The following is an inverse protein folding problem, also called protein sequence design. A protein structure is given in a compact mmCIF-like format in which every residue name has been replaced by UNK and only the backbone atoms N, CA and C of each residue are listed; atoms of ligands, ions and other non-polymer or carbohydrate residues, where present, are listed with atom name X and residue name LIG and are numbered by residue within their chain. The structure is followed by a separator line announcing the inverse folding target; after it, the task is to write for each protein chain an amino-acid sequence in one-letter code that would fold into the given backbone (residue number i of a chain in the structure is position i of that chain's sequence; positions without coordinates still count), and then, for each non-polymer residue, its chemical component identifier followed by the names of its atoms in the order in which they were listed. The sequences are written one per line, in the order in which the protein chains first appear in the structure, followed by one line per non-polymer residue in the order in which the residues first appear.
data_IF_520363447273
#
_entry.id   IF_520363447273
#
_cell.length_a   1.000
_cell.length_b   1.000
_cell.length_c   1.000
_cell.angle_alpha   90.00
_cell.angle_beta   90.00
_cell.angle_gamma   90.00
#
_symmetry.space_group_name_H-M   'P 1'
#
loop_
_entity.id
_entity.type
_entity.pdbx_description
1 polymer ?
#
# COMPACT_ATOMS: atom_id res chain seq x y z
N UNK A 1 -22.20 -29.41 2.87
CA UNK A 1 -22.00 -28.02 3.09
C UNK A 1 -20.52 -28.05 1.94
N UNK A 2 -20.83 -26.52 1.59
CA UNK A 2 -19.64 -26.09 0.76
C UNK A 2 -18.40 -25.43 1.77
N UNK A 3 -17.10 -25.81 1.73
CA UNK A 3 -16.79 -25.07 2.79
C UNK A 3 -16.43 -23.57 2.54
N UNK A 4 -15.86 -22.97 3.37
CA UNK A 4 -15.87 -21.52 3.80
C UNK A 4 -15.22 -21.16 2.48
N UNK A 5 -14.26 -21.82 1.82
CA UNK A 5 -12.94 -21.16 0.74
C UNK A 5 -13.24 -21.21 -0.32
N UNK A 6 -14.82 -22.23 -0.32
CA UNK A 6 -15.74 -22.27 -1.64
C UNK A 6 -16.75 -21.11 -1.85
N UNK A 7 -17.21 -20.27 -0.72
CA UNK A 7 -18.38 -19.03 -0.34
C UNK A 7 -17.14 -17.84 -0.85
N UNK A 8 -15.73 -17.84 -0.42
CA UNK A 8 -15.22 -17.02 -0.35
C UNK A 8 -14.67 -16.53 -2.43
N UNK A 9 -14.52 -17.77 -2.85
CA UNK A 9 -14.29 -18.22 -4.23
C UNK A 9 -15.40 -17.35 -4.99
N UNK A 10 -16.60 -18.20 -4.72
CA UNK A 10 -17.53 -17.73 -5.27
C UNK A 10 -18.82 -16.39 -5.13
N UNK A 11 -18.02 -15.90 -3.87
CA UNK A 11 -18.41 -14.12 -3.53
C UNK A 11 -17.44 -13.39 -4.46
N UNK A 12 -16.55 -13.84 -4.63
CA UNK A 12 -15.01 -13.00 -5.54
C UNK A 12 -15.26 -13.23 -6.84
N UNK A 13 -16.14 -14.32 -7.41
CA UNK A 13 -16.52 -14.13 -8.89
C UNK A 13 -17.32 -13.80 -9.16
N UNK A 14 -18.87 -13.44 -8.17
CA UNK A 14 -20.02 -12.68 -8.62
C UNK A 14 -19.90 -11.35 -8.26
N UNK A 15 -19.28 -10.50 -7.56
CA UNK A 15 -19.09 -9.38 -7.45
C UNK A 15 -17.97 -8.88 -8.46
N UNK A 16 -16.98 -9.81 -8.51
CA UNK A 16 -16.09 -9.58 -9.74
C UNK A 16 -15.67 -8.68 -10.80
N UNK A 17 -17.50 -9.30 -11.72
CA UNK A 17 -17.15 -9.26 -13.23
C UNK A 17 -18.06 -7.30 -13.17
N UNK A 18 -19.09 -7.20 -12.28
CA UNK A 18 -19.50 -5.99 -11.62
C UNK A 18 -18.76 -4.44 -11.36
N UNK A 19 -17.34 -5.52 -9.96
CA UNK A 19 -16.45 -4.58 -9.95
C UNK A 19 -15.75 -3.81 -10.67
N UNK A 20 -15.40 -5.14 -11.72
CA UNK A 20 -14.37 -4.68 -12.08
C UNK A 20 -14.42 -4.30 -14.01
N UNK A 21 -15.98 -4.07 -14.26
CA UNK A 21 -16.54 -3.09 -15.49
C UNK A 21 -16.52 -2.08 -14.72
N UNK A 22 -17.08 -1.82 -13.54
CA UNK A 22 -16.98 0.27 -13.00
C UNK A 22 -15.58 0.20 -12.76
N UNK A 23 -14.66 -0.54 -12.87
CA UNK A 23 -13.23 -0.17 -12.21
C UNK A 23 -12.64 0.35 -13.34
N UNK A 24 -13.23 -0.71 -14.51
CA UNK A 24 -12.54 -0.12 -15.72
C UNK A 24 -12.76 1.15 -16.67
N UNK A 25 -14.33 1.33 -16.68
CA UNK A 25 -15.13 2.38 -17.25
C UNK A 25 -14.25 3.72 -15.80
N UNK A 26 -13.71 3.44 -15.16
CA UNK A 26 -13.39 5.08 -14.08
C UNK A 26 -12.22 4.98 -14.61
N UNK A 27 -11.33 4.08 -15.16
CA UNK A 27 -9.90 4.35 -15.42
C UNK A 27 -9.68 4.87 -16.83
N UNK A 28 -10.81 4.35 -17.56
CA UNK A 28 -10.90 5.36 -19.04
C UNK A 28 -11.50 6.21 -19.11
N UNK A 29 -12.59 6.82 -18.11
CA UNK A 29 -12.64 8.44 -17.82
C UNK A 29 -11.10 9.45 -17.03
N UNK A 30 -10.25 8.44 -16.05
CA UNK A 30 -9.21 8.98 -15.48
C UNK A 30 -8.18 9.38 -16.42
N UNK A 31 -8.07 8.13 -17.17
CA UNK A 31 -6.85 8.08 -18.94
C UNK A 31 -7.39 9.21 -19.74
N UNK A 32 -8.87 9.68 -20.01
CA UNK A 32 -9.54 10.46 -20.95
C UNK A 32 -9.22 12.49 -20.07
N UNK A 33 -9.04 11.84 -18.98
CA UNK A 33 -8.60 13.43 -18.37
C UNK A 33 -7.11 13.23 -18.33
N UNK A 34 -6.30 12.59 -19.04
CA UNK A 34 -4.73 12.54 -18.83
C UNK A 34 -3.98 12.80 -17.46
N UNK A 35 -4.64 12.03 -16.15
CA UNK A 35 -3.94 12.56 -14.86
C UNK A 35 -2.80 12.28 -15.01
N UNK A 36 -1.76 12.99 -14.96
CA UNK A 36 -0.36 13.13 -14.69
C UNK A 36 0.00 12.57 -13.37
N UNK A 37 -0.38 12.59 -12.54
CA UNK A 37 -0.11 12.45 -10.69
C UNK A 37 -1.24 11.51 -10.20
N UNK A 38 -0.58 10.45 -9.39
CA UNK A 38 -1.15 9.61 -8.52
C UNK A 38 -0.59 9.67 -7.36
N UNK A 39 -1.13 10.31 -6.10
CA UNK A 39 -1.22 10.06 -4.88
C UNK A 39 -1.30 9.55 -3.69
N UNK A 40 -0.74 8.21 -3.45
CA UNK A 40 -1.16 7.08 -2.63
C UNK A 40 -0.52 7.44 -1.38
N UNK A 41 -1.76 7.45 -0.32
CA UNK A 41 -1.65 7.52 1.26
C UNK A 41 -1.40 6.03 1.72
N UNK A 42 -0.79 6.00 2.55
CA UNK A 42 -0.73 4.74 3.41
C UNK A 42 0.14 3.63 2.19
N UNK A 43 1.18 4.01 1.73
CA UNK A 43 1.55 3.24 0.01
C UNK A 43 2.06 1.82 0.58
N UNK A 44 2.73 1.93 2.18
CA UNK A 44 3.16 0.39 2.34
C UNK A 44 1.59 -0.85 2.84
N UNK A 45 0.90 -0.25 1.95
CA UNK A 45 -0.14 -1.63 2.00
C UNK A 45 0.01 -2.11 0.90
N UNK A 46 0.30 -1.29 -0.09
CA UNK A 46 0.12 -2.02 -1.30
C UNK A 46 1.70 -2.99 -1.78
N UNK A 47 1.47 -4.23 -1.15
CA UNK A 47 2.17 -5.15 -1.04
C UNK A 47 1.55 -6.17 -1.64
N UNK A 48 1.86 -7.30 -2.68
CA UNK A 48 1.43 -8.63 -2.57
C UNK A 48 -0.28 -7.95 -3.58
N UNK A 49 -1.65 -8.38 -3.82
CA UNK A 49 -2.36 -8.29 -4.57
C UNK A 49 -2.67 -6.76 -5.05
N UNK A 50 -2.83 -5.76 -3.90
CA UNK A 50 -3.05 -4.34 -4.10
C UNK A 50 -1.99 -3.31 -5.00
N UNK A 51 -0.98 -3.97 -5.05
CA UNK A 51 0.18 -3.83 -5.48
C UNK A 51 0.34 -4.17 -7.16
N UNK A 52 -0.26 -5.26 -7.53
CA UNK A 52 -0.54 -6.20 -8.72
C UNK A 52 -1.77 -5.52 -9.45
N UNK A 53 -2.46 -5.14 -8.77
CA UNK A 53 -4.04 -3.84 -8.92
C UNK A 53 -3.53 -2.79 -9.63
N UNK A 54 -2.63 -1.66 -8.56
CA UNK A 54 -1.96 -0.92 -9.17
C UNK A 54 -1.16 -0.53 -10.08
N UNK A 55 -0.07 -1.63 -10.52
CA UNK A 55 0.78 -1.88 -11.38
C UNK A 55 0.12 -1.86 -12.72
N UNK A 56 -1.42 -2.92 -12.50
CA UNK A 56 -2.43 -3.00 -13.65
C UNK A 56 -3.26 -1.59 -14.21
N UNK A 57 -3.68 -0.99 -13.20
CA UNK A 57 -4.21 0.31 -13.24
C UNK A 57 -3.15 1.37 -13.78
N UNK A 58 -2.29 1.56 -13.32
CA UNK A 58 -1.19 2.60 -13.33
C UNK A 58 -0.85 2.44 -15.60
N UNK A 59 -0.90 1.27 -15.27
CA UNK A 59 -0.34 0.68 -16.99
C UNK A 59 -1.54 1.07 -17.68
N UNK A 60 -2.75 1.24 -17.89
CA UNK A 60 -4.22 1.96 -18.11
C UNK A 60 -3.57 3.28 -18.16
N UNK A 61 -3.35 4.11 -17.07
CA UNK A 61 -3.48 5.69 -17.58
C UNK A 61 -2.02 6.02 -18.25
N UNK A 62 -1.89 4.70 -18.98
CA UNK A 62 -0.19 5.43 -19.45
C UNK A 62 0.77 5.95 -19.09
N UNK A 63 1.35 5.07 -17.25
CA UNK A 63 2.02 5.83 -16.62
C UNK A 63 2.07 7.20 -16.23
N UNK A 64 1.68 8.01 -15.35
CA UNK A 64 1.30 8.53 -14.41
C UNK A 64 2.25 9.08 -13.53
N UNK A 65 3.40 9.87 -13.05
CA UNK A 65 4.14 10.06 -12.13
C UNK A 65 2.88 9.29 -10.53
N UNK A 66 4.21 9.11 -10.33
CA UNK A 66 3.45 8.21 -8.37
C UNK A 66 3.62 9.20 -7.34
N UNK A 67 3.36 9.20 -6.35
CA UNK A 67 3.80 9.61 -4.90
C UNK A 67 3.32 9.11 -4.11
N UNK A 68 4.12 8.47 -3.25
CA UNK A 68 3.39 7.53 -2.01
C UNK A 68 3.96 8.33 -1.01
N UNK A 69 3.26 8.61 0.01
CA UNK A 69 2.95 8.33 1.30
C UNK A 69 3.18 7.54 2.20
N UNK A 70 3.67 7.42 3.76
CA UNK A 70 3.44 6.41 4.44
C UNK A 70 4.50 6.87 5.97
N UNK A 71 3.85 6.82 6.90
CA UNK A 71 4.44 7.24 8.08
C UNK A 71 5.26 5.22 8.65
N UNK A 72 5.02 4.32 7.68
CA UNK A 72 6.30 2.91 8.42
C UNK A 72 5.91 2.45 6.94
N UNK A 73 7.42 2.75 6.52
CA UNK A 73 7.46 2.17 5.01
C UNK A 73 7.71 0.21 5.78
N UNK A 74 7.17 -0.51 4.17
CA UNK A 74 6.86 -1.97 4.88
C UNK A 74 8.29 -2.83 5.00
N UNK A 75 7.91 -3.82 6.85
CA UNK A 75 9.11 -4.08 6.69
C UNK A 75 9.59 -5.34 5.63
N UNK A 76 10.16 -6.03 5.40
CA UNK A 76 10.95 -6.59 4.85
C UNK A 76 11.00 -8.41 4.91
N UNK A 77 10.86 -8.46 6.07
CA UNK A 77 11.08 -9.89 7.16
C UNK A 77 9.77 -10.19 7.01
N UNK A 78 9.67 -11.30 6.05
CA UNK A 78 8.50 -12.93 5.90
C UNK A 78 7.52 -11.94 4.82
N UNK A 79 7.92 -11.37 4.14
CA UNK A 79 7.61 -10.95 2.51
C UNK A 79 7.93 -11.60 1.54
N UNK A 80 7.31 -12.13 0.14
CA UNK A 80 7.73 -12.45 -0.91
C UNK A 80 8.71 -11.26 -1.25
N UNK A 81 9.68 -11.82 -1.83
CA UNK A 81 10.69 -11.15 -2.57
C UNK A 81 10.15 -10.43 -4.01
N UNK A 82 9.03 -10.72 -4.83
CA UNK A 82 8.79 -10.33 -5.91
C UNK A 82 7.07 -8.90 -5.51
N UNK A 83 7.13 -9.42 -4.26
CA UNK A 83 6.25 -8.10 -3.86
C UNK A 83 7.11 -7.04 -3.44
N UNK A 84 8.21 -7.14 -2.56
CA UNK A 84 8.92 -6.28 -2.18
C UNK A 84 9.51 -5.58 -3.62
N UNK A 85 9.94 -6.49 -4.37
CA UNK A 85 10.78 -5.83 -5.69
C UNK A 85 9.70 -5.09 -6.05
N UNK A 86 8.62 -5.61 -6.77
CA UNK A 86 7.75 -4.62 -7.47
C UNK A 86 7.12 -3.38 -6.67
N UNK A 87 7.47 -3.58 -5.23
CA UNK A 87 7.34 -2.39 -4.68
C UNK A 87 8.32 -1.25 -4.92
N UNK A 88 9.38 -1.80 -4.68
CA UNK A 88 11.11 -0.92 -4.57
C UNK A 88 11.05 -0.62 -6.18
N UNK A 89 10.42 -1.45 -6.91
CA UNK A 89 10.57 -0.39 -8.65
C UNK A 89 9.28 0.57 -8.96
N UNK A 90 8.46 0.11 -8.40
CA UNK A 90 7.02 1.31 -8.18
C UNK A 90 7.45 2.21 -7.56
N UNK A 91 7.86 2.18 -6.17
CA UNK A 91 7.88 3.56 -5.69
C UNK A 91 9.87 4.24 -5.12
N UNK A 92 10.18 3.54 -5.96
CA UNK A 92 12.20 3.48 -5.56
C UNK A 92 12.76 4.17 -4.10
N UNK A 93 13.68 4.40 -3.95
CA UNK A 93 13.99 5.13 -2.37
C UNK A 93 12.97 5.73 -1.85
N UNK A 94 13.76 6.14 -0.21
CA UNK A 94 12.90 7.10 0.26
C UNK A 94 13.58 8.77 -0.10
N UNK A 95 12.70 9.44 -0.70
CA UNK A 95 13.33 10.78 -1.47
C UNK A 95 13.15 11.89 -0.05
N UNK A 96 12.69 11.75 0.76
CA UNK A 96 11.96 12.43 1.67
C UNK A 96 11.51 12.35 2.67
N UNK A 97 12.02 12.26 4.10
CA UNK A 97 11.65 12.06 5.29
C UNK A 97 11.40 12.84 6.42
N UNK A 98 10.30 13.03 7.16
CA UNK A 98 10.20 14.01 8.32
C UNK A 98 10.40 12.67 9.70
N UNK A 99 11.82 13.44 10.11
CA UNK A 99 12.23 12.62 11.56
C UNK A 99 10.76 12.46 12.90
N UNK A 100 10.40 11.69 13.45
CA UNK A 100 9.66 11.78 14.47
C UNK A 100 9.85 13.19 15.56
N UNK A 101 10.85 13.26 16.25
CA UNK A 101 11.57 14.06 16.92
C UNK A 101 11.38 15.71 16.37
N UNK A 102 11.00 15.62 14.94
CA UNK A 102 10.97 17.22 14.64
C UNK A 102 9.41 17.31 14.62
N UNK A 103 8.70 16.37 14.10
CA UNK A 103 7.37 16.19 14.05
C UNK A 103 6.28 16.63 15.85
N UNK A 104 7.08 15.73 16.67
CA UNK A 104 6.76 15.87 18.28
C UNK A 104 7.44 17.33 18.34
N UNK A 105 8.32 18.10 17.94
CA UNK A 105 8.71 19.40 18.33
C UNK A 105 7.91 20.28 17.79
N UNK A 106 7.03 20.53 16.80
CA UNK A 106 6.38 21.07 16.00
C UNK A 106 5.03 21.01 16.24
N UNK A 107 5.01 20.16 17.83
CA UNK A 107 3.13 19.86 18.04
C UNK A 107 2.74 19.19 17.13
N UNK A 108 2.80 18.04 16.43
CA UNK A 108 2.32 17.69 15.80
C UNK A 108 1.59 16.46 16.08
N UNK A 109 2.49 15.83 17.05
CA UNK A 109 2.69 14.31 17.61
C UNK A 109 2.85 14.70 19.05
N UNK A 110 1.85 13.70 19.68
CA UNK A 110 2.53 14.36 21.47
C UNK A 110 3.67 13.54 21.63
N UNK A 111 4.64 13.98 22.63
CA UNK A 111 5.71 13.50 23.57
C UNK A 111 5.49 12.16 24.21
N UNK A 112 6.84 11.49 23.28
CA UNK A 112 6.30 10.14 23.90
C UNK A 112 7.67 9.48 24.80
N UNK A 113 7.60 8.82 25.55
CA UNK A 113 9.27 8.09 26.63
C UNK A 113 9.20 6.52 26.10
N UNK A 114 9.81 5.85 25.62
CA UNK A 114 10.22 4.85 25.86
C UNK A 114 10.71 3.98 27.43
N UNK A 115 9.59 3.34 27.76
CA UNK A 115 10.26 3.17 29.25
C UNK A 115 10.85 1.40 28.93
N UNK A 116 11.99 0.78 29.12
CA UNK A 116 12.80 -0.15 28.95
C UNK A 116 12.73 -0.67 30.52
N UNK A 117 11.92 -2.00 30.70
CA UNK A 117 12.37 -2.70 31.82
C UNK A 117 13.11 -3.83 31.68
N UNK A 118 14.48 -3.93 32.28
CA UNK A 118 14.82 -5.38 32.19
C UNK A 118 14.49 -6.53 33.74
N UNK A 119 14.06 -7.75 32.99
CA UNK A 119 13.27 -8.79 33.98
C UNK A 119 14.89 -9.59 34.00
N UNK A 120 15.23 -10.06 35.12
CA UNK A 120 15.58 -11.18 34.86
C UNK A 120 15.17 -12.78 34.90
N UNK A 121 15.55 -13.79 33.77
CA UNK A 121 14.42 -14.97 33.75
C UNK A 121 14.91 -15.10 35.11
N UNK A 122 14.09 -16.13 35.34
CA UNK A 122 13.92 -17.19 36.93
C UNK A 122 14.23 -18.41 36.13
N UNK A 123 15.24 -19.09 36.78
CA UNK A 123 16.00 -20.30 36.59
C UNK A 123 14.72 -21.56 36.46
#
# INVERSE_FOLDING_TARGET
MKSQANYEIEYATRSGHHALSNARATLERLRAREVGLIILDECHHLLGHWGRVLADAHALLDGPRVLGLTATPPERDGKLVEDLTRYDDYFGPVDYEVPVPAVVKDGFLAPYQDLVYFVRPTP
#
